data_IF_626508845968
#
_entry.id   IF_626508845968
#
_cell.length_a   1.000
_cell.length_b   1.000
_cell.length_c   1.000
_cell.angle_alpha   90.00
_cell.angle_beta   90.00
_cell.angle_gamma   90.00
#
_symmetry.space_group_name_H-M   'P 1'
#
loop_
_entity.id
_entity.type
_entity.pdbx_description
1 polymer ?
#
# COMPACT_ATOMS: atom_id res chain seq x y z
N UNK A 1 18.42 -11.04 13.64
CA UNK A 1 18.66 -10.11 12.35
C UNK A 1 18.50 -8.55 12.54
N UNK A 2 19.35 -7.41 11.78
CA UNK A 2 18.98 -5.39 12.08
C UNK A 2 17.51 -5.42 11.87
N UNK A 3 16.99 -4.46 12.70
CA UNK A 3 15.43 -4.08 12.02
C UNK A 3 15.90 -2.96 11.03
N UNK A 4 15.12 -3.61 9.93
CA UNK A 4 14.89 -2.73 8.55
C UNK A 4 13.80 -1.60 8.78
N UNK A 5 13.93 -0.12 8.29
CA UNK A 5 12.94 0.41 8.27
C UNK A 5 13.17 1.25 7.15
N UNK A 6 11.93 2.21 6.91
CA UNK A 6 11.64 2.55 5.53
C UNK A 6 11.25 3.79 5.78
N UNK A 7 11.36 5.17 4.60
CA UNK A 7 10.90 6.51 5.09
C UNK A 7 9.95 6.04 3.42
N UNK A 8 8.95 7.24 4.36
CA UNK A 8 7.13 7.34 3.97
C UNK A 8 7.27 9.10 3.89
N UNK A 9 7.39 9.44 2.71
CA UNK A 9 7.56 10.97 2.80
C UNK A 9 6.48 11.31 1.75
N UNK A 10 5.74 12.64 1.85
CA UNK A 10 4.80 13.67 0.93
C UNK A 10 5.49 14.66 0.32
N UNK A 11 6.25 14.43 -0.35
CA UNK A 11 7.72 14.77 -0.99
C UNK A 11 7.07 17.18 -1.31
N UNK A 12 5.77 17.15 -1.72
CA UNK A 12 4.97 18.67 -1.83
C UNK A 12 5.19 18.80 -0.59
N UNK A 13 4.47 18.29 0.72
CA UNK A 13 4.73 18.95 1.78
C UNK A 13 5.55 19.43 2.92
N UNK A 14 6.60 18.02 2.29
CA UNK A 14 7.83 18.44 3.15
C UNK A 14 8.02 17.64 4.52
N UNK A 15 6.69 16.28 4.47
CA UNK A 15 6.69 15.84 5.75
C UNK A 15 7.54 14.43 5.53
N UNK A 16 7.58 13.70 6.15
CA UNK A 16 8.40 12.31 6.36
C UNK A 16 7.95 11.73 7.65
N UNK A 17 8.10 9.80 7.76
CA UNK A 17 7.86 9.50 8.77
C UNK A 17 8.74 8.35 8.21
N UNK A 18 9.25 7.12 9.63
CA UNK A 18 10.01 6.44 9.26
C UNK A 18 8.77 4.63 9.70
N UNK A 19 8.83 4.03 9.36
CA UNK A 19 8.18 2.80 9.32
C UNK A 19 8.94 1.55 9.33
N UNK A 20 9.27 1.13 10.49
CA UNK A 20 9.72 -0.61 10.77
C UNK A 20 8.79 -1.90 9.85
N UNK A 21 10.00 -1.89 8.98
CA UNK A 21 9.57 -3.61 8.31
C UNK A 21 8.94 -4.48 9.60
N UNK A 22 8.16 -5.42 8.96
CA UNK A 22 7.53 -6.49 9.94
C UNK A 22 8.30 -7.56 9.12
N UNK A 23 9.24 -7.88 9.27
CA UNK A 23 10.20 -8.72 8.44
C UNK A 23 9.83 -10.15 9.33
N UNK A 24 9.55 -10.58 10.63
CA UNK A 24 9.23 -11.51 11.39
C UNK A 24 7.54 -11.93 11.37
N UNK A 25 7.20 -11.03 11.06
CA UNK A 25 5.32 -11.46 10.72
C UNK A 25 4.84 -11.07 9.41
N UNK A 26 5.65 -10.39 8.47
CA UNK A 26 5.73 -10.18 6.83
C UNK A 26 6.65 -10.45 6.01
N UNK A 27 7.44 -11.96 6.18
CA UNK A 27 8.83 -11.15 5.73
C UNK A 27 8.72 -11.67 4.01
N UNK A 28 7.42 -11.74 3.49
CA UNK A 28 7.93 -12.02 1.39
C UNK A 28 7.32 -10.67 1.43
N UNK A 29 5.83 -10.32 2.33
CA UNK A 29 5.62 -8.81 1.51
C UNK A 29 6.51 -7.92 1.74
N UNK A 30 7.97 -7.66 3.10
CA UNK A 30 8.28 -7.19 3.61
C UNK A 30 9.54 -7.16 2.51
N UNK A 31 9.68 -8.40 1.76
CA UNK A 31 11.13 -8.76 0.75
C UNK A 31 10.50 -7.88 -0.65
N UNK A 32 9.42 -8.15 -1.11
CA UNK A 32 8.40 -7.55 -2.33
C UNK A 32 8.99 -6.03 -2.50
N UNK A 33 8.32 -5.47 -1.35
CA UNK A 33 8.48 -3.85 -1.10
C UNK A 33 9.94 -3.87 -1.27
N UNK A 34 10.92 -3.71 0.04
CA UNK A 34 12.23 -3.24 -0.24
C UNK A 34 13.38 -3.71 -1.34
N UNK A 35 13.21 -4.76 -2.28
CA UNK A 35 13.63 -4.80 -3.33
C UNK A 35 12.91 -3.85 -4.44
N UNK A 36 11.80 -3.34 -4.49
CA UNK A 36 11.44 -2.89 -5.64
C UNK A 36 11.51 -1.10 -4.77
N UNK A 37 12.03 -1.09 -3.44
CA UNK A 37 12.65 0.68 -3.31
C UNK A 37 13.77 1.30 -4.85
N UNK A 38 13.63 2.66 -4.59
CA UNK A 38 12.56 3.67 -4.21
C UNK A 38 10.91 3.68 -4.70
N UNK A 39 9.88 3.61 -4.48
CA UNK A 39 8.45 3.21 -5.05
C UNK A 39 8.20 5.33 -5.10
N UNK A 40 7.70 5.95 -5.89
CA UNK A 40 6.83 7.10 -6.43
C UNK A 40 5.78 7.20 -6.74
N UNK A 41 4.61 8.08 -6.67
CA UNK A 41 3.41 7.98 -7.42
C UNK A 41 2.55 8.97 -6.83
N UNK A 42 1.44 8.75 -7.19
CA UNK A 42 0.63 10.19 -7.03
C UNK A 42 0.08 9.64 -5.73
N UNK A 43 -0.60 10.60 -5.04
CA UNK A 43 -1.29 9.84 -3.75
C UNK A 43 -2.52 10.61 -3.67
N UNK A 44 -3.53 9.49 -3.09
CA UNK A 44 -4.77 9.55 -3.40
C UNK A 44 -5.60 9.32 -1.45
N UNK A 45 -6.31 9.61 -1.23
CA UNK A 45 -7.44 9.57 0.37
C UNK A 45 -8.30 8.82 -0.20
N UNK A 46 -8.63 7.83 0.76
CA UNK A 46 -9.78 7.00 0.55
C UNK A 46 -10.76 7.55 0.92
N UNK A 47 -11.98 6.64 0.14
CA UNK A 47 -13.51 7.09 0.36
C UNK A 47 -14.17 6.40 0.81
N UNK A 48 -13.30 4.85 1.57
CA UNK A 48 -14.24 3.73 2.15
C UNK A 48 -13.47 3.77 3.63
N UNK A 49 -12.26 3.68 3.55
CA UNK A 49 -11.46 3.26 4.57
C UNK A 49 -11.07 3.87 5.65
N UNK A 50 -11.61 5.30 5.64
CA UNK A 50 -11.34 6.27 6.42
C UNK A 50 -10.38 7.04 6.28
N UNK A 51 -9.68 7.00 7.46
CA UNK A 51 -8.29 7.71 8.35
C UNK A 51 -6.98 7.13 7.29
N UNK A 52 -7.32 7.04 5.73
CA UNK A 52 -5.90 5.86 4.70
C UNK A 52 -5.98 7.14 3.72
N UNK A 53 -4.14 7.14 2.94
CA UNK A 53 -3.62 7.82 2.55
C UNK A 53 -2.83 6.40 1.72
N UNK A 54 -2.73 6.26 0.26
CA UNK A 54 -2.40 5.62 -0.55
C UNK A 54 -1.60 6.24 -1.70
N UNK A 55 -0.91 5.47 -2.41
CA UNK A 55 -0.34 4.94 -4.24
C UNK A 55 -0.61 4.02 -4.60
N UNK A 56 -0.79 4.00 -5.93
CA UNK A 56 -1.20 3.38 -6.53
C UNK A 56 0.19 2.74 -7.59
N UNK A 57 0.59 1.00 -8.00
CA UNK A 57 1.73 0.66 -8.78
C UNK A 57 1.58 -0.55 -9.38
N UNK A 58 2.08 -0.38 -10.69
CA UNK A 58 2.15 -1.69 -11.29
C UNK A 58 2.64 -2.79 -10.34
N UNK A 59 2.65 -3.92 -10.94
CA UNK A 59 2.99 -5.47 -9.84
C UNK A 59 4.62 -4.90 -10.22
N UNK A 60 5.80 -4.88 -9.03
CA UNK A 60 6.72 -4.72 -8.81
C UNK A 60 7.48 -6.00 -8.30
N UNK A 61 7.13 -7.14 -7.57
CA UNK A 61 7.48 -8.33 -7.24
C UNK A 61 7.53 -9.25 -8.75
N UNK A 62 8.13 -10.46 -8.73
CA UNK A 62 7.99 -11.42 -9.56
C UNK A 62 6.71 -12.12 -9.30
N UNK A 63 6.62 -12.38 -8.03
CA UNK A 63 5.03 -13.34 -7.67
C UNK A 63 4.31 -12.46 -6.53
N UNK A 64 3.46 -11.72 -6.55
CA UNK A 64 2.38 -11.55 -5.71
C UNK A 64 2.90 -11.90 -4.09
N UNK A 65 3.15 -11.51 -2.84
CA UNK A 65 2.92 -12.03 -1.52
C UNK A 65 1.72 -12.73 -1.39
N UNK A 66 1.57 -13.79 -0.81
CA UNK A 66 0.62 -14.37 -0.05
C UNK A 66 -0.48 -13.59 0.93
N UNK A 67 -1.63 -13.88 1.21
CA UNK A 67 -2.42 -13.06 2.23
C UNK A 67 -1.45 -13.06 3.57
N UNK A 68 -0.68 -12.21 4.07
CA UNK A 68 0.30 -12.19 5.20
C UNK A 68 0.25 -11.17 6.34
N UNK A 69 0.07 -11.68 7.50
CA UNK A 69 -0.25 -10.49 8.64
C UNK A 69 -1.35 -9.88 8.03
N UNK A 70 -2.16 -10.54 7.71
CA UNK A 70 -3.91 -9.61 7.36
C UNK A 70 -4.58 -8.77 8.35
N UNK A 71 -4.86 -7.73 8.15
CA UNK A 71 -6.18 -7.27 8.32
C UNK A 71 -7.58 -6.46 8.02
N UNK A 72 -8.43 -6.00 8.80
CA UNK A 72 -9.86 -5.65 8.07
C UNK A 72 -9.92 -4.62 9.11
N UNK A 73 -9.17 -4.36 10.39
CA UNK A 73 -9.30 -2.85 11.17
C UNK A 73 -7.95 -2.46 11.24
N UNK A 74 -7.34 -1.96 10.11
CA UNK A 74 -6.19 -1.29 10.42
C UNK A 74 -6.25 -0.16 11.66
N UNK A 75 -5.30 0.17 12.03
CA UNK A 75 -4.56 1.12 13.67
C UNK A 75 -3.44 2.21 12.93
N UNK A 76 -3.65 3.28 13.47
CA UNK A 76 -2.60 4.28 13.55
C UNK A 76 -1.14 3.64 13.40
N UNK A 77 -0.37 4.17 12.40
CA UNK A 77 0.79 3.41 12.19
C UNK A 77 1.19 2.16 11.06
N UNK A 78 -0.37 1.52 10.67
CA UNK A 78 -0.27 0.66 9.80
C UNK A 78 0.71 1.15 8.63
N UNK A 79 1.13 0.28 7.67
CA UNK A 79 1.36 0.63 6.21
C UNK A 79 1.28 -0.85 5.93
N UNK A 80 -0.22 -0.98 4.75
CA UNK A 80 -0.33 -1.97 4.38
C UNK A 80 -0.36 -2.35 2.85
N UNK A 81 -0.20 -3.37 2.41
CA UNK A 81 0.01 -3.63 0.82
C UNK A 81 -0.97 -4.46 0.76
N UNK A 82 -2.15 -3.77 -0.67
CA UNK A 82 -3.18 -4.75 -1.52
C UNK A 82 -2.18 -5.18 -2.34
N UNK A 83 -3.13 -6.43 -3.43
CA UNK A 83 -3.03 -6.46 -4.71
C UNK A 83 -4.10 -6.73 -5.19
N UNK A 84 -4.72 -5.84 -6.03
CA UNK A 84 -5.68 -6.26 -6.75
C UNK A 84 -5.65 -6.25 -8.13
N UNK A 85 -6.68 -7.33 -8.70
CA UNK A 85 -6.85 -7.24 -10.21
C UNK A 85 -7.31 -6.02 -10.67
N UNK A 86 -7.09 -5.71 -11.63
CA UNK A 86 -7.18 -4.33 -12.43
C UNK A 86 -8.98 -3.89 -12.88
N UNK A 87 -9.40 -5.42 -12.59
CA UNK A 87 -10.95 -4.82 -12.85
C UNK A 87 -11.90 -4.71 -11.43
N UNK A 88 -11.16 -4.98 -10.42
CA UNK A 88 -11.46 -4.24 -8.77
C UNK A 88 -11.47 -2.85 -8.88
N UNK A 89 -10.12 -2.26 -9.58
CA UNK A 89 -10.44 -0.99 -9.61
C UNK A 89 -10.99 0.13 -10.67
N UNK A 90 -10.95 -0.65 -12.01
CA UNK A 90 -11.31 0.30 -13.07
C UNK A 90 -12.85 0.61 -12.94
N UNK A 91 -13.73 0.21 -11.62
CA UNK A 91 -15.02 0.80 -12.14
C UNK A 91 -15.31 2.30 -11.69
N UNK A 92 -16.78 2.75 -12.42
CA UNK A 92 -16.74 4.19 -12.36
C UNK A 92 -17.05 4.72 -10.55
N UNK A 93 -17.00 4.02 -9.43
CA UNK A 93 -17.24 3.88 -8.71
C UNK A 93 -16.31 4.14 -8.01
N UNK A 94 -14.74 4.29 -8.14
CA UNK A 94 -13.76 4.61 -7.55
C UNK A 94 -13.16 6.03 -8.39
N UNK A 95 -13.60 5.82 -10.03
CA UNK A 95 -13.58 7.29 -10.66
C UNK A 95 -12.75 7.45 -10.65
N UNK A 96 -11.02 6.70 -10.90
CA UNK A 96 -9.79 7.15 -11.37
C UNK A 96 -9.71 7.33 -13.00
N UNK A 97 -8.97 8.30 -13.15
CA UNK A 97 -8.86 8.66 -14.89
C UNK A 97 -7.87 7.91 -15.58
N UNK A 98 -7.43 6.75 -14.70
CA UNK A 98 -6.52 5.66 -15.62
C UNK A 98 -7.39 4.75 -15.75
N UNK A 99 -6.94 3.85 -17.12
CA UNK A 99 -7.67 2.59 -17.95
C UNK A 99 -7.12 1.42 -17.01
N UNK A 100 -7.42 1.17 -15.74
CA UNK A 100 -7.64 0.04 -16.16
C UNK A 100 -7.57 -1.43 -16.12
N UNK A 101 -7.17 -1.87 -17.33
CA UNK A 101 -7.30 -3.01 -17.92
C UNK A 101 -7.39 -4.15 -17.09
N UNK A 102 -8.44 -5.22 -17.97
CA UNK A 102 -8.73 -6.04 -17.50
C UNK A 102 -7.22 -7.43 -17.59
N UNK A 103 -6.94 -7.89 -16.32
CA UNK A 103 -5.65 -9.17 -16.79
C UNK A 103 -4.36 -7.95 -15.99
N UNK A 104 -4.55 -6.80 -15.51
CA UNK A 104 -3.26 -6.35 -14.91
C UNK A 104 -3.55 -6.54 -13.22
N UNK A 105 -2.67 -6.64 -12.35
CA UNK A 105 -2.17 -6.68 -11.27
C UNK A 105 -2.26 -4.91 -10.99
N UNK A 106 -2.84 -4.31 -9.82
CA UNK A 106 -2.29 -3.21 -9.14
C UNK A 106 -2.11 -3.14 -7.55
N UNK A 107 -0.62 -3.04 -7.13
CA UNK A 107 -0.68 -2.74 -6.11
C UNK A 107 -0.68 -1.55 -5.36
N UNK A 108 -1.98 -1.60 -3.96
CA UNK A 108 -1.80 -0.42 -3.44
C UNK A 108 -0.77 -0.70 -2.42
N UNK A 109 0.10 0.18 -1.93
CA UNK A 109 0.68 0.83 -0.23
C UNK A 109 0.16 1.83 0.09
N UNK A 110 -0.54 1.56 1.28
CA UNK A 110 -1.48 2.40 2.58
C UNK A 110 -1.28 2.66 3.80
N UNK A 111 -1.17 4.05 3.74
CA UNK A 111 -0.94 4.45 5.14
C UNK A 111 -1.36 4.67 6.26
N UNK A 112 -2.40 4.05 7.28
CA UNK A 112 -3.26 4.54 8.02
C UNK A 112 -3.15 5.65 9.17
N UNK A 113 -3.52 6.72 9.30
CA UNK A 113 -2.99 8.30 10.14
C UNK A 113 -3.83 8.08 11.06
N UNK A 114 -4.95 7.15 11.65
CA UNK A 114 -5.92 7.46 12.57
C UNK A 114 -6.55 6.15 12.71
N UNK A 115 -7.94 5.57 13.70
CA UNK A 115 -8.16 4.42 14.15
C UNK A 115 -9.68 4.62 13.30
N UNK A 116 -10.21 3.53 14.14
CA UNK A 116 -11.53 3.14 13.67
C UNK A 116 -12.04 3.23 12.31
N UNK A 117 -11.09 2.68 11.78
CA UNK A 117 -11.35 2.25 10.00
C UNK A 117 -11.55 0.81 9.97
N UNK A 118 -12.01 0.65 8.66
CA UNK A 118 -12.80 -0.55 8.24
C UNK A 118 -12.44 -0.88 6.34
N UNK A 119 -12.05 -2.02 6.70
CA UNK A 119 -12.05 -2.32 4.53
C UNK A 119 -12.85 -3.05 4.39
#
# INVERSE_FOLDING_TARGET
MADRHIEVSLVKRGVHCTAKLLDERAPHTCAAVWDALPLSGEVYHAKYARNEIYALFPPFADREPPLENPTVTPIPGDLCYFSFAGTELGTKAYGYDTDVRPGTTVVDLALFYERNNLL
#
